data_IF_932690701464
#
_entry.id   IF_932690701464
#
_cell.length_a   1.000
_cell.length_b   1.000
_cell.length_c   1.000
_cell.angle_alpha   90.00
_cell.angle_beta   90.00
_cell.angle_gamma   90.00
#
_symmetry.space_group_name_H-M   'P 1'
#
loop_
_entity.id
_entity.type
_entity.pdbx_description
1 polymer ?
#
# COMPACT_ATOMS: atom_id res chain seq x y z
N UNK A 1 32.99 -5.04 12.71
CA UNK A 1 31.99 -3.82 11.79
C UNK A 1 31.89 -4.27 10.61
N UNK A 2 30.79 -5.47 10.32
CA UNK A 2 30.20 -6.00 8.45
C UNK A 2 30.38 -4.61 7.83
N UNK A 3 30.46 -4.53 6.87
CA UNK A 3 30.80 -3.92 5.72
C UNK A 3 29.56 -3.83 5.32
N UNK A 4 29.28 -2.25 5.56
CA UNK A 4 27.88 -1.52 5.11
C UNK A 4 27.46 -1.51 4.10
N UNK A 5 27.67 -2.40 3.12
CA UNK A 5 27.28 -2.68 1.77
C UNK A 5 26.73 -4.32 1.25
N UNK A 6 26.38 -5.19 1.97
CA UNK A 6 25.83 -6.37 1.75
C UNK A 6 24.38 -6.71 2.33
N UNK A 7 23.44 -6.78 1.19
CA UNK A 7 22.47 -7.38 1.65
C UNK A 7 21.83 -7.99 2.38
N UNK A 8 20.87 -7.46 3.56
CA UNK A 8 20.29 -8.24 4.91
C UNK A 8 19.03 -8.46 5.09
N UNK A 9 18.79 -9.73 5.36
CA UNK A 9 17.06 -9.75 5.89
C UNK A 9 17.14 -8.60 6.92
N UNK A 10 15.59 -8.31 7.00
CA UNK A 10 15.27 -7.27 8.12
C UNK A 10 13.77 -7.62 8.12
N UNK A 11 13.33 -7.92 9.93
CA UNK A 11 12.22 -8.32 9.97
C UNK A 11 11.16 -6.62 10.21
N UNK A 12 9.95 -7.06 10.00
CA UNK A 12 9.41 -5.55 10.20
C UNK A 12 8.31 -6.12 10.80
N UNK A 13 7.98 -6.02 12.00
CA UNK A 13 6.79 -6.34 13.08
C UNK A 13 5.58 -5.34 12.69
N UNK A 14 4.20 -5.96 12.60
CA UNK A 14 3.01 -4.92 12.40
C UNK A 14 1.96 -4.85 13.60
N UNK A 15 1.77 -4.21 14.44
CA UNK A 15 0.61 -3.91 14.80
C UNK A 15 -0.32 -4.26 15.31
N UNK A 16 -1.00 -5.15 16.25
CA UNK A 16 -2.68 -5.22 16.47
C UNK A 16 -3.49 -4.30 15.55
N UNK A 17 -3.04 -2.65 15.53
CA UNK A 17 -4.38 -1.90 15.43
C UNK A 17 -4.70 -2.02 14.16
N UNK A 18 -3.75 -2.99 12.25
CA UNK A 18 -3.92 -3.11 11.85
C UNK A 18 -4.92 -4.11 10.97
N UNK A 19 -5.37 -4.51 9.89
CA UNK A 19 -5.74 -5.39 9.08
C UNK A 19 -5.32 -5.78 8.19
N UNK A 20 -5.08 -7.41 8.63
CA UNK A 20 -4.16 -8.14 8.00
C UNK A 20 -4.61 -9.38 7.03
N UNK A 21 -4.11 -9.94 5.99
CA UNK A 21 -4.58 -11.32 5.40
C UNK A 21 -3.70 -12.56 5.85
N UNK A 22 -4.99 -13.18 6.48
CA UNK A 22 -4.35 -14.60 7.57
C UNK A 22 -4.05 -15.56 6.63
N UNK A 23 -2.51 -14.99 6.54
CA UNK A 23 -1.45 -16.30 5.25
C UNK A 23 -0.06 -15.73 5.58
N UNK A 24 0.52 -16.79 4.98
CA UNK A 24 2.25 -16.98 4.88
C UNK A 24 2.16 -17.29 3.37
N UNK A 25 2.89 -15.58 2.94
CA UNK A 25 3.48 -15.47 1.87
C UNK A 25 4.97 -15.54 1.30
N UNK A 26 5.49 -16.47 0.61
CA UNK A 26 6.65 -17.08 1.33
C UNK A 26 7.62 -16.59 -0.85
N UNK A 27 8.43 -15.70 -0.90
CA UNK A 27 8.78 -15.09 -2.09
C UNK A 27 10.38 -15.82 -1.92
N UNK A 28 11.09 -15.92 -3.00
CA UNK A 28 12.86 -16.01 -2.75
C UNK A 28 13.49 -14.70 -1.77
N UNK A 29 12.80 -13.59 -1.84
CA UNK A 29 13.57 -12.46 -1.41
C UNK A 29 12.59 -11.84 -0.15
N UNK A 30 11.67 -12.21 -0.10
CA UNK A 30 10.30 -11.62 0.78
C UNK A 30 9.57 -12.80 1.53
N UNK A 31 9.15 -12.92 2.96
CA UNK A 31 7.71 -13.02 3.92
C UNK A 31 7.08 -12.78 4.32
N UNK A 32 5.86 -12.99 4.25
CA UNK A 32 4.94 -12.20 5.06
C UNK A 32 4.28 -13.33 5.91
N UNK A 33 4.50 -13.14 6.56
CA UNK A 33 3.32 -14.26 8.11
C UNK A 33 2.17 -13.46 9.10
N UNK A 34 1.34 -13.90 9.09
CA UNK A 34 0.36 -12.89 9.78
C UNK A 34 -0.85 -14.42 10.48
N UNK A 35 -0.61 -14.98 11.39
CA UNK A 35 -1.59 -15.54 12.23
C UNK A 35 -2.40 -14.66 13.29
N UNK A 36 -2.79 -15.14 14.44
CA UNK A 36 -3.71 -14.76 15.69
C UNK A 36 -2.61 -14.21 16.78
N UNK A 37 -1.42 -14.81 16.76
CA UNK A 37 -0.27 -14.40 17.69
C UNK A 37 0.69 -13.08 17.42
N UNK A 38 1.03 -13.35 16.16
CA UNK A 38 1.53 -12.10 15.47
C UNK A 38 1.83 -11.85 13.83
N UNK A 39 2.16 -10.92 13.77
CA UNK A 39 2.17 -10.35 12.16
C UNK A 39 3.50 -9.53 11.80
N UNK A 40 4.51 -10.24 10.80
CA UNK A 40 5.53 -9.86 10.48
C UNK A 40 5.46 -9.75 8.99
N UNK A 41 6.94 -9.10 8.46
CA UNK A 41 7.42 -9.70 7.40
C UNK A 41 9.12 -9.28 7.66
N UNK A 42 9.71 -10.15 6.67
CA UNK A 42 10.80 -9.92 6.16
C UNK A 42 11.42 -9.79 4.75
N UNK A 43 12.31 -8.88 4.52
CA UNK A 43 12.78 -8.54 3.39
C UNK A 43 14.10 -8.66 3.16
N UNK A 44 14.79 -9.03 2.01
CA UNK A 44 15.78 -8.81 1.50
C UNK A 44 16.55 -7.46 1.38
N UNK A 45 17.04 -6.84 2.30
CA UNK A 45 17.28 -5.02 1.73
C UNK A 45 18.85 -4.58 1.81
N UNK A 46 18.65 -3.84 0.85
CA UNK A 46 20.29 -3.05 1.73
C UNK A 46 20.42 -2.16 2.34
N UNK A 47 21.11 -1.83 3.08
CA UNK A 47 21.36 -1.01 4.41
C UNK A 47 21.62 0.67 4.08
N UNK A 48 20.93 1.76 3.95
CA UNK A 48 21.61 2.75 3.66
C UNK A 48 22.08 3.68 2.65
N UNK A 49 21.87 3.20 2.03
CA UNK A 49 22.25 3.07 0.37
C UNK A 49 21.00 3.64 -0.34
N UNK A 50 20.76 5.01 -0.74
CA UNK A 50 19.32 5.23 -1.79
C UNK A 50 20.29 4.72 -2.93
N UNK A 51 18.95 3.97 -3.22
CA UNK A 51 19.74 3.04 -4.84
C UNK A 51 20.04 4.12 -5.71
N UNK A 52 19.23 5.07 -5.94
CA UNK A 52 20.00 6.24 -6.23
C UNK A 52 20.62 7.22 -5.99
N UNK A 53 21.61 7.39 -6.14
CA UNK A 53 22.19 8.59 -4.96
C UNK A 53 21.69 10.51 -5.48
N UNK A 54 20.55 10.49 -6.33
CA UNK A 54 19.80 11.35 -6.61
C UNK A 54 18.54 11.86 -5.99
N UNK A 55 18.15 10.30 -4.61
CA UNK A 55 17.46 10.97 -4.22
C UNK A 55 17.27 11.46 -2.25
N UNK A 56 16.95 12.62 -2.32
CA UNK A 56 17.04 13.25 -1.06
C UNK A 56 16.96 12.43 0.33
N UNK A 57 17.74 12.37 1.36
CA UNK A 57 17.62 12.18 2.08
C UNK A 57 16.47 12.47 3.63
N UNK A 58 15.59 11.29 3.76
CA UNK A 58 14.36 11.75 4.58
C UNK A 58 14.77 11.09 5.91
N UNK A 59 14.37 11.34 7.09
CA UNK A 59 14.76 11.03 8.68
C UNK A 59 12.78 10.06 8.50
N UNK A 60 12.21 10.59 7.54
CA UNK A 60 10.14 10.19 7.81
C UNK A 60 10.23 8.92 7.46
N UNK A 61 11.36 8.54 6.59
CA UNK A 61 11.36 6.98 5.86
C UNK A 61 10.89 6.20 6.79
N UNK A 62 9.72 5.50 6.77
CA UNK A 62 8.99 4.32 7.80
C UNK A 62 8.66 3.05 7.49
N UNK A 63 9.54 2.57 5.81
CA UNK A 63 10.15 1.09 5.22
C UNK A 63 10.73 1.70 4.65
N UNK A 64 11.83 0.39 4.31
CA UNK A 64 12.21 0.12 3.04
C UNK A 64 11.66 0.39 1.96
N UNK A 65 12.47 0.46 0.84
CA UNK A 65 12.01 0.04 -0.61
C UNK A 65 11.69 -1.41 -0.75
N UNK A 66 12.36 -2.03 -0.42
CA UNK A 66 11.95 -3.52 -0.58
C UNK A 66 10.82 -4.00 0.42
N UNK A 67 10.74 -4.33 1.92
CA UNK A 67 9.77 -3.52 2.18
C UNK A 67 8.25 -3.27 2.10
N UNK A 68 8.42 -1.83 1.46
CA UNK A 68 7.33 -1.11 0.93
C UNK A 68 6.44 -1.69 -0.33
N UNK A 69 7.47 -2.34 -1.41
CA UNK A 69 7.35 -3.03 -2.70
C UNK A 69 6.52 -4.69 -2.10
N UNK A 70 7.30 -5.25 -1.10
CA UNK A 70 6.46 -6.46 -0.81
C UNK A 70 5.66 -6.15 -0.26
N UNK A 71 5.32 -5.29 0.63
CA UNK A 71 3.91 -5.12 1.37
C UNK A 71 2.87 -4.65 0.78
N UNK A 72 3.36 -3.48 -0.43
CA UNK A 72 2.39 -2.95 -1.32
C UNK A 72 1.64 -4.34 -2.51
N UNK A 73 2.59 -4.97 -2.92
CA UNK A 73 1.87 -6.31 -3.83
C UNK A 73 1.03 -7.09 -2.96
N UNK A 74 1.07 -7.29 -1.80
CA UNK A 74 0.06 -7.61 -1.15
C UNK A 74 -1.17 -6.79 -0.79
N UNK A 75 -1.00 -5.93 -0.14
CA UNK A 75 -1.91 -4.55 -0.67
C UNK A 75 -2.72 -4.01 -1.50
N UNK A 76 -1.95 -4.52 -2.67
CA UNK A 76 -2.60 -5.02 -3.79
C UNK A 76 -3.55 -6.03 -4.30
N UNK A 77 -3.46 -7.09 -3.62
CA UNK A 77 -4.14 -8.54 -3.75
C UNK A 77 -5.81 -7.67 -3.17
N UNK A 78 -6.09 -7.28 -2.50
CA UNK A 78 -7.80 -6.48 -2.24
C UNK A 78 -8.43 -6.51 -3.27
N UNK A 79 -9.55 -7.34 -2.85
CA UNK A 79 -10.36 -7.03 -3.87
C UNK A 79 -11.63 -5.78 -3.78
N UNK A 80 -12.35 -5.40 -4.81
CA UNK A 80 -12.59 -4.06 -5.22
C UNK A 80 -13.67 -3.84 -4.70
N UNK A 81 -14.95 -5.00 -3.36
CA UNK A 81 -15.54 -4.20 -3.03
C UNK A 81 -15.43 -5.27 -1.55
N UNK A 82 -14.24 -5.43 -1.13
CA UNK A 82 -14.23 -6.12 0.03
C UNK A 82 -13.28 -5.82 1.06
N UNK A 83 -13.10 -6.53 2.59
CA UNK A 83 -12.72 -5.95 3.53
C UNK A 83 -11.12 -5.36 3.17
N UNK A 84 -10.99 -3.72 3.61
CA UNK A 84 -9.57 -3.59 3.42
C UNK A 84 -8.21 -3.88 4.38
N UNK A 85 -7.45 -3.82 3.60
CA UNK A 85 -6.59 -4.12 4.33
C UNK A 85 -5.49 -3.22 4.97
N UNK A 86 -5.43 -3.33 6.05
CA UNK A 86 -4.50 -1.97 7.01
C UNK A 86 -3.05 -2.62 7.51
N UNK A 87 -1.68 -1.96 6.89
CA UNK A 87 -0.79 -2.48 7.54
C UNK A 87 -0.49 -1.39 8.42
N UNK A 88 0.21 -1.98 9.73
CA UNK A 88 0.38 -0.76 10.83
C UNK A 88 1.63 -1.06 11.23
N UNK A 89 2.80 -0.85 10.30
CA UNK A 89 4.09 -1.55 10.97
C UNK A 89 4.33 -0.32 12.03
N UNK A 90 5.46 -1.30 13.28
CA UNK A 90 6.18 -0.55 14.30
C UNK A 90 7.82 -0.32 13.73
N UNK A 91 7.33 0.96 13.06
CA UNK A 91 8.21 1.57 12.77
C UNK A 91 9.82 1.94 13.08
N UNK A 92 10.01 1.98 14.37
CA UNK A 92 10.85 1.64 15.20
C UNK A 92 11.83 0.66 15.10
N UNK A 93 11.17 -0.59 15.06
CA UNK A 93 11.55 -2.24 15.31
C UNK A 93 11.36 -2.57 14.20
N UNK A 94 13.08 -2.74 13.31
CA UNK A 94 13.55 -3.58 12.35
C UNK A 94 15.03 -4.21 12.54
N UNK A 95 14.84 -5.29 13.39
CA UNK A 95 15.72 -6.14 13.70
C UNK A 95 16.29 -6.78 12.44
N UNK A 96 17.51 -7.43 12.32
CA UNK A 96 18.08 -7.83 11.07
C UNK A 96 18.82 -9.42 11.65
N UNK A 97 18.44 -9.98 10.51
CA UNK A 97 18.98 -11.81 10.91
C UNK A 97 20.44 -11.69 10.55
N UNK A 98 20.88 -12.01 11.35
CA UNK A 98 22.43 -11.98 11.26
C UNK A 98 22.88 -13.68 10.56
N UNK A 99 22.35 -13.88 9.20
CA UNK A 99 22.58 -14.53 7.80
C UNK A 99 22.73 -13.99 6.68
N UNK A 100 23.46 -14.71 6.60
CA UNK A 100 23.47 -13.55 4.68
C UNK A 100 23.12 -14.50 3.86
N UNK A 101 22.30 -15.68 3.66
CA UNK A 101 21.52 -16.70 2.83
C UNK A 101 20.76 -17.19 3.71
N UNK A 102 19.14 -16.71 3.24
CA UNK A 102 17.86 -18.48 4.02
C UNK A 102 17.28 -18.09 2.52
N UNK A 103 16.50 -19.58 2.66
CA UNK A 103 15.52 -19.94 1.99
C UNK A 103 14.51 -19.13 2.52
N UNK A 104 13.64 -18.24 2.06
CA UNK A 104 12.72 -17.98 2.97
C UNK A 104 10.91 -19.34 2.30
N UNK A 105 11.10 -19.60 1.20
CA UNK A 105 10.58 -20.08 0.63
C UNK A 105 10.09 -21.70 1.68
N UNK A 106 11.43 -21.79 2.38
CA UNK A 106 11.13 -23.17 3.07
C UNK A 106 10.65 -23.23 4.06
N UNK A 107 9.61 -24.42 4.36
CA UNK A 107 9.02 -23.35 5.66
C UNK A 107 9.52 -23.76 6.82
N UNK A 108 10.42 -24.42 6.85
CA UNK A 108 11.11 -24.64 8.40
C UNK A 108 12.10 -23.25 9.13
N UNK A 109 12.27 -22.71 7.63
CA UNK A 109 12.60 -21.55 8.04
C UNK A 109 12.54 -20.84 8.20
N UNK A 110 10.68 -20.42 7.51
CA UNK A 110 9.67 -19.50 7.99
C UNK A 110 9.05 -19.43 9.27
N UNK A 111 9.23 -20.99 9.78
CA UNK A 111 8.85 -21.13 11.14
C UNK A 111 10.11 -20.82 12.36
N UNK A 112 11.40 -20.90 11.74
CA UNK A 112 11.85 -20.75 12.59
C UNK A 112 12.05 -19.39 12.92
N UNK A 113 11.85 -18.65 11.77
CA UNK A 113 11.85 -17.03 12.22
C UNK A 113 11.01 -16.41 12.81
N UNK A 114 9.31 -17.08 12.82
CA UNK A 114 8.62 -16.38 13.19
C UNK A 114 8.87 -16.67 14.94
N UNK A 115 9.69 -18.02 15.11
CA UNK A 115 9.93 -18.21 16.36
C UNK A 115 10.69 -16.94 16.82
N UNK A 116 11.88 -16.94 16.32
CA UNK A 116 12.75 -15.55 16.26
C UNK A 116 12.90 -14.05 16.76
N UNK A 117 11.47 -14.17 16.05
CA UNK A 117 10.69 -12.29 16.01
C UNK A 117 9.89 -12.76 17.45
N UNK A 118 9.18 -13.76 18.09
CA UNK A 118 8.77 -13.80 19.29
C UNK A 118 9.71 -13.56 20.34
N UNK A 119 10.53 -14.44 20.12
CA UNK A 119 11.83 -14.42 21.41
C UNK A 119 12.31 -13.38 21.21
N UNK A 120 12.71 -12.27 20.29
CA UNK A 120 13.17 -11.30 20.18
C UNK A 120 12.22 -10.02 20.79
N UNK A 121 10.87 -10.50 20.37
CA UNK A 121 10.34 -9.06 21.24
C UNK A 121 9.72 -9.53 22.94
N UNK A 122 10.15 -11.53 23.26
CA UNK A 122 10.03 -11.27 24.46
C UNK A 122 11.59 -10.70 25.01
N UNK A 123 12.09 -10.52 24.30
CA UNK A 123 13.98 -10.45 24.85
C UNK A 123 14.05 -8.95 26.09
N UNK A 124 15.26 -8.92 26.83
CA UNK A 124 15.23 -8.08 27.63
C UNK A 124 15.47 -7.15 26.61
N UNK A 125 14.66 -6.16 26.86
CA UNK A 125 14.89 -4.44 26.33
C UNK A 125 15.36 -3.43 26.64
N UNK A 126 15.63 -3.18 25.68
CA UNK A 126 16.97 -1.75 25.43
C UNK A 126 16.51 -0.76 25.18
N UNK A 127 15.28 -0.22 25.96
CA UNK A 127 14.93 1.32 25.57
C UNK A 127 12.98 1.26 26.01
N UNK A 128 12.81 2.64 25.74
CA UNK A 128 11.59 3.22 25.57
C UNK A 128 10.21 2.62 25.36
N UNK A 129 10.13 2.17 24.16
CA UNK A 129 9.46 1.50 23.35
C UNK A 129 8.77 -0.05 23.29
N UNK A 130 8.89 0.20 24.77
CA UNK A 130 8.47 -1.56 24.91
C UNK A 130 7.00 -1.41 24.79
N UNK A 131 5.87 -1.03 24.86
CA UNK A 131 4.96 -1.04 25.17
C UNK A 131 3.82 -1.60 23.71
N UNK A 132 4.29 -1.01 22.56
CA UNK A 132 3.69 -1.09 21.18
C UNK A 132 4.04 -2.79 20.92
N UNK A 133 5.64 -2.90 21.77
CA UNK A 133 6.09 -4.29 20.61
C UNK A 133 5.65 -5.45 21.92
N UNK A 134 5.11 -5.21 23.25
CA UNK A 134 4.54 -5.86 23.79
C UNK A 134 2.92 -6.15 23.57
N UNK A 135 2.28 -5.15 22.87
CA UNK A 135 0.74 -5.02 22.19
C UNK A 135 1.28 -5.98 21.75
N UNK A 136 1.77 -6.16 20.50
CA UNK A 136 1.55 -7.44 19.47
C UNK A 136 1.96 -8.50 19.70
N UNK A 137 1.85 -9.04 20.99
CA UNK A 137 2.24 -10.60 21.43
C UNK A 137 1.01 -10.72 22.16
N UNK A 138 0.17 -9.63 22.72
CA UNK A 138 -0.74 -9.82 23.87
C UNK A 138 -2.17 -9.11 23.05
N UNK A 139 -2.29 -8.63 22.21
CA UNK A 139 -3.73 -7.93 21.96
C UNK A 139 -3.92 -8.90 20.46
N UNK A 140 -5.42 -8.74 20.13
CA UNK A 140 -5.72 -9.40 19.20
C UNK A 140 -5.39 -8.96 17.68
N UNK A 141 -4.76 -9.86 16.95
CA UNK A 141 -5.32 -9.46 15.35
C UNK A 141 -6.13 -9.40 14.57
N UNK A 142 -6.61 -8.93 14.07
CA UNK A 142 -7.74 -8.68 13.02
C UNK A 142 -7.23 -9.04 12.02
N UNK A 143 -7.45 -10.29 11.55
CA UNK A 143 -7.32 -10.96 10.30
C UNK A 143 -8.31 -10.99 9.14
N UNK A 144 -8.18 -10.95 7.76
CA UNK A 144 -9.13 -11.36 6.94
C UNK A 144 -8.88 -12.68 5.84
N UNK A 145 -9.80 -13.49 6.23
CA UNK A 145 -9.85 -14.57 5.25
C UNK A 145 -9.71 -14.75 4.22
N UNK A 146 -9.18 -15.95 3.49
CA UNK A 146 -8.26 -15.55 2.18
C UNK A 146 -9.31 -15.41 0.98
N UNK A 147 -10.29 -16.08 1.31
CA UNK A 147 -12.13 -15.93 0.40
C UNK A 147 -12.14 -14.41 0.15
N UNK A 148 -11.67 -13.24 0.74
CA UNK A 148 -11.73 -12.24 0.93
C UNK A 148 -10.59 -10.81 0.05
N UNK A 149 -9.58 -11.64 0.01
CA UNK A 149 -8.27 -11.45 -0.95
C UNK A 149 -8.06 -12.13 -1.88
N UNK A 150 -7.49 -11.89 -2.95
CA UNK A 150 -7.10 -12.55 -4.27
C UNK A 150 -5.46 -12.56 -4.29
N UNK A 151 -4.89 -13.31 -2.52
CA UNK A 151 -3.56 -13.48 -2.59
C UNK A 151 -2.83 -14.46 -3.77
N UNK A 152 -3.19 -15.14 -4.56
CA UNK A 152 -2.91 -15.57 -5.69
C UNK A 152 -2.07 -14.83 -7.07
N UNK A 153 -2.18 -13.54 -6.97
CA UNK A 153 -2.21 -12.93 -7.62
C UNK A 153 -0.55 -11.95 -7.38
N UNK A 154 -0.57 -11.82 -5.83
CA UNK A 154 1.11 -11.42 -4.73
C UNK A 154 2.30 -11.76 -5.89
N UNK A 155 1.99 -13.13 -6.39
CA UNK A 155 3.60 -13.12 -7.04
C UNK A 155 3.82 -12.39 -8.13
N UNK A 156 2.62 -12.10 -9.13
CA UNK A 156 3.14 -11.30 -10.55
C UNK A 156 2.97 -10.33 -9.80
N UNK A 157 1.89 -9.57 -9.16
CA UNK A 157 2.27 -8.32 -8.64
C UNK A 157 3.51 -7.87 -8.22
N UNK A 158 3.97 -8.80 -6.81
CA UNK A 158 5.37 -8.58 -6.69
C UNK A 158 6.55 -7.98 -7.96
N UNK A 159 6.74 -9.15 -9.06
CA UNK A 159 7.22 -9.83 -9.90
C UNK A 159 7.23 -7.91 -10.93
N UNK A 160 6.27 -7.54 -10.93
CA UNK A 160 5.75 -6.29 -11.45
C UNK A 160 6.26 -4.94 -10.76
N UNK A 161 6.26 -4.81 -9.58
CA UNK A 161 6.49 -3.64 -8.98
C UNK A 161 8.02 -3.93 -8.85
N UNK A 162 8.62 -2.77 -9.75
CA UNK A 162 9.99 -3.01 -9.84
C UNK A 162 10.58 -1.76 -8.74
N UNK A 163 11.75 -1.78 -7.98
CA UNK A 163 12.29 -1.27 -6.15
C UNK A 163 12.83 -0.05 -6.64
N UNK A 164 13.18 0.26 -8.10
CA UNK A 164 13.43 1.64 -8.39
C UNK A 164 12.38 2.39 -8.81
N UNK A 165 11.48 2.01 -9.00
CA UNK A 165 10.09 2.94 -9.32
C UNK A 165 9.39 4.02 -8.56
N UNK A 166 10.18 4.82 -8.09
CA UNK A 166 9.81 5.74 -7.13
C UNK A 166 8.32 6.36 -6.94
N UNK A 167 8.45 6.36 -8.29
CA UNK A 167 6.82 6.89 -8.61
C UNK A 167 6.01 6.13 -7.62
N UNK A 168 5.68 4.60 -8.76
CA UNK A 168 4.75 3.96 -8.44
C UNK A 168 4.95 3.44 -6.36
N UNK A 169 5.63 3.29 -5.67
CA UNK A 169 6.47 3.44 -4.36
C UNK A 169 6.12 4.31 -3.54
N UNK A 170 6.32 5.64 -4.12
CA UNK A 170 5.26 7.24 -3.39
C UNK A 170 4.16 6.94 -3.20
N UNK A 171 3.13 6.66 -4.03
CA UNK A 171 1.68 6.16 -4.34
C UNK A 171 1.35 5.30 -3.62
N UNK A 172 1.97 4.14 -3.41
CA UNK A 172 1.80 2.76 -2.81
C UNK A 172 1.99 3.48 -1.05
N UNK A 173 3.16 3.62 -0.89
CA UNK A 173 3.57 4.46 0.25
C UNK A 173 2.48 5.24 0.97
N UNK A 174 2.03 6.58 -0.25
CA UNK A 174 0.58 7.45 0.45
C UNK A 174 -0.16 6.63 0.79
N UNK A 175 -1.03 5.08 -0.02
CA UNK A 175 -1.75 4.71 0.18
C UNK A 175 -1.65 4.09 1.60
N UNK A 176 -0.59 3.24 2.02
CA UNK A 176 -0.41 2.51 2.83
C UNK A 176 -0.72 3.54 4.20
N UNK A 177 0.02 4.63 4.59
CA UNK A 177 0.12 5.99 5.17
C UNK A 177 -1.22 6.31 5.87
N UNK A 178 -2.40 6.61 4.52
CA UNK A 178 -3.45 7.09 4.82
C UNK A 178 -4.77 6.26 5.73
N UNK A 179 -4.42 4.71 5.64
CA UNK A 179 -4.83 3.86 5.96
C UNK A 179 -4.39 3.43 7.28
N UNK A 180 -3.04 4.04 7.68
CA UNK A 180 -2.61 3.89 9.24
C UNK A 180 -2.97 4.95 9.66
N UNK A 181 -3.23 6.69 9.06
CA UNK A 181 -4.30 7.55 9.68
C UNK A 181 -5.42 6.99 10.40
N UNK A 182 -6.03 6.68 9.36
CA UNK A 182 -7.86 6.30 9.30
C UNK A 182 -7.84 5.89 10.21
N UNK A 183 -7.47 4.98 11.12
CA UNK A 183 -7.53 4.37 12.47
C UNK A 183 -8.13 5.34 13.24
N UNK A 184 -7.39 6.99 13.24
CA UNK A 184 -8.07 7.38 14.03
C UNK A 184 -9.34 8.66 13.32
N UNK A 185 -10.13 8.55 14.22
CA UNK A 185 -11.57 9.17 13.34
C UNK A 185 -10.96 10.83 12.98
N UNK A 186 -9.91 11.35 14.33
CA UNK A 186 -9.36 13.01 14.81
C UNK A 186 -8.67 13.09 13.34
N UNK A 187 -7.73 12.33 12.21
CA UNK A 187 -6.60 11.93 11.01
C UNK A 187 -7.25 12.17 10.03
N UNK A 188 -8.69 11.89 9.79
CA UNK A 188 -8.98 11.50 8.54
C UNK A 188 -8.90 12.58 7.66
N UNK A 189 -8.97 13.76 7.93
CA UNK A 189 -8.10 14.87 7.05
C UNK A 189 -6.85 14.64 7.03
N UNK A 190 -5.96 14.26 7.35
CA UNK A 190 -4.71 13.97 7.41
C UNK A 190 -4.43 12.51 6.16
N UNK A 191 -5.38 11.74 6.67
CA UNK A 191 -5.82 10.33 5.50
C UNK A 191 -5.83 10.89 4.70
N UNK A 192 -6.53 11.82 4.17
CA UNK A 192 -7.05 12.06 2.52
C UNK A 192 -6.73 13.18 2.10
N UNK A 193 -5.72 13.62 3.09
CA UNK A 193 -4.16 14.71 2.33
C UNK A 193 -3.27 13.61 2.14
N UNK A 194 -2.95 13.11 2.53
CA UNK A 194 -1.74 11.35 2.02
C UNK A 194 -2.60 10.40 0.66
N UNK A 195 -3.86 10.16 0.87
CA UNK A 195 -4.62 10.16 -0.26
C UNK A 195 -4.53 11.22 -1.30
N UNK A 196 -4.37 11.99 -1.71
CA UNK A 196 -4.04 13.04 -2.52
C UNK A 196 -2.51 12.98 -3.56
N UNK A 197 -1.65 12.64 -2.42
CA UNK A 197 -0.33 12.07 -2.93
C UNK A 197 -0.43 10.77 -4.07
N UNK A 198 -1.37 10.00 -3.38
CA UNK A 198 -1.22 9.18 -4.22
C UNK A 198 -2.36 9.01 -5.60
N UNK A 199 -3.03 9.96 -5.72
CA UNK A 199 -3.96 10.90 -6.45
C UNK A 199 -2.86 11.64 -7.72
N UNK A 200 -2.11 12.24 -7.18
CA UNK A 200 -1.10 12.77 -8.09
C UNK A 200 -0.19 11.71 -8.63
N UNK A 201 0.27 10.63 -8.16
CA UNK A 201 0.66 9.25 -8.37
C UNK A 201 0.58 8.93 -9.78
N UNK A 202 -0.52 8.37 -9.22
CA UNK A 202 -1.69 7.59 -10.07
C UNK A 202 -1.93 8.43 -11.63
N UNK A 203 -1.92 9.43 -11.19
CA UNK A 203 -2.38 10.73 -12.50
C UNK A 203 -0.69 10.72 -13.57
N UNK A 204 0.27 10.74 -12.63
CA UNK A 204 1.60 10.65 -13.44
C UNK A 204 1.71 8.76 -14.22
N UNK A 205 1.42 8.27 -13.37
CA UNK A 205 1.58 6.85 -13.88
C UNK A 205 0.58 6.59 -15.60
N UNK A 206 -0.62 7.17 -15.11
CA UNK A 206 -1.05 7.17 -16.29
C UNK A 206 -0.98 7.61 -17.32
N UNK A 207 -0.45 9.53 -17.09
CA UNK A 207 0.22 9.68 -18.24
C UNK A 207 1.79 9.37 -19.00
N UNK A 208 2.14 8.92 -17.92
CA UNK A 208 3.68 7.73 -18.64
C UNK A 208 3.62 7.00 -19.53
N UNK A 209 1.94 6.32 -18.70
CA UNK A 209 1.16 4.62 -19.50
C UNK A 209 0.50 5.68 -21.36
N UNK A 210 0.32 6.89 -21.24
CA UNK A 210 -0.79 6.69 -22.10
C UNK A 210 1.11 7.61 -23.35
N UNK A 211 1.70 8.31 -22.65
CA UNK A 211 3.11 9.03 -23.67
C UNK A 211 3.55 7.56 -24.26
N UNK A 212 3.75 6.43 -23.32
CA UNK A 212 4.21 5.03 -23.91
C UNK A 212 3.56 4.12 -24.91
N UNK A 213 2.18 4.91 -25.18
CA UNK A 213 1.22 4.36 -26.07
C UNK A 213 0.77 4.92 -27.19
N UNK A 214 2.13 6.28 -27.69
CA UNK A 214 2.12 7.21 -28.78
C UNK A 214 0.77 8.40 -28.22
N UNK A 215 0.58 9.02 -27.48
CA UNK A 215 0.13 9.52 -26.84
C UNK A 215 0.50 11.05 -27.10
N UNK A 216 0.63 12.37 -27.63
CA UNK A 216 1.51 13.25 -27.84
C UNK A 216 1.01 14.21 -26.40
N UNK A 217 2.03 14.23 -25.55
CA UNK A 217 1.50 15.80 -24.30
C UNK A 217 -0.07 14.83 -23.71
N UNK A 218 0.04 13.73 -23.07
CA UNK A 218 -1.10 13.44 -22.61
C UNK A 218 -1.36 14.69 -21.20
N UNK A 219 -3.00 15.04 -20.82
CA UNK A 219 -3.15 15.56 -19.89
C UNK A 219 -4.51 15.22 -19.31
N UNK A 220 -4.79 16.18 -18.18
CA UNK A 220 -5.85 14.88 -17.20
C UNK A 220 -7.13 15.10 -17.91
N UNK A 221 -7.75 15.48 -19.00
CA UNK A 221 -8.96 14.71 -20.29
C UNK A 221 -8.16 13.57 -20.49
N UNK A 222 -7.23 13.20 -21.08
CA UNK A 222 -6.60 12.16 -21.65
C UNK A 222 -6.58 10.84 -20.40
N UNK A 223 -6.22 11.28 -19.11
CA UNK A 223 -6.37 10.25 -18.31
C UNK A 223 -7.57 10.16 -17.73
N UNK A 224 -8.91 11.19 -17.57
CA UNK A 224 -10.14 10.56 -17.33
C UNK A 224 -10.63 9.81 -18.45
N UNK A 225 -10.32 10.05 -20.00
CA UNK A 225 -10.64 8.76 -20.51
C UNK A 225 -9.94 7.90 -20.50
N UNK A 226 -9.01 7.48 -20.01
CA UNK A 226 -8.23 6.15 -19.84
C UNK A 226 -8.88 5.45 -18.58
N UNK A 227 -9.05 6.49 -17.11
CA UNK A 227 -9.92 5.77 -16.58
C UNK A 227 -11.39 5.18 -16.94
N UNK A 228 -11.93 6.02 -17.58
CA UNK A 228 -13.68 5.51 -18.08
C UNK A 228 -13.75 4.17 -19.11
N UNK A 229 -12.45 4.75 -19.78
CA UNK A 229 -12.17 3.13 -20.98
C UNK A 229 -11.91 1.77 -20.18
N UNK A 230 -11.25 1.89 -18.90
CA UNK A 230 -10.83 0.64 -18.35
C UNK A 230 -11.70 0.47 -16.65
N UNK A 231 -12.39 1.54 -16.50
CA UNK A 231 -13.35 1.14 -15.22
C UNK A 231 -14.52 1.53 -15.49
N UNK A 232 -15.18 3.03 -15.92
CA UNK A 232 -16.19 3.48 -15.21
C UNK A 232 -17.00 3.15 -16.79
N UNK A 233 -16.97 2.45 -18.05
CA UNK A 233 -17.59 2.20 -18.92
C UNK A 233 -18.19 1.00 -18.64
N UNK A 234 -17.22 -0.08 -17.50
CA UNK A 234 -18.17 -1.33 -17.16
C UNK A 234 -19.01 -1.24 -16.39
N UNK A 235 -18.81 -0.03 -15.55
CA UNK A 235 -20.18 0.14 -14.58
C UNK A 235 -21.09 1.00 -14.65
N UNK A 236 -21.29 0.99 -16.17
CA UNK A 236 -22.55 1.58 -16.69
C UNK A 236 -22.47 3.30 -17.05
N UNK A 237 -21.28 3.82 -16.51
CA UNK A 237 -21.22 5.22 -16.83
C UNK A 237 -21.27 5.63 -18.35
N UNK A 238 -22.27 6.68 -18.49
CA UNK A 238 -21.56 6.79 -20.35
C UNK A 238 -20.92 7.42 -20.95
N UNK A 239 -20.34 8.41 -20.57
CA UNK A 239 -19.12 9.41 -20.48
C UNK A 239 -18.05 9.37 -19.51
N UNK A 240 -16.56 9.63 -19.89
CA UNK A 240 -15.78 10.52 -19.18
C UNK A 240 -16.10 11.41 -18.60
N UNK A 241 -15.23 11.84 -16.99
CA UNK A 241 -15.54 12.93 -16.53
C UNK A 241 -14.64 14.26 -17.62
N UNK A 242 -14.84 15.05 -17.14
CA UNK A 242 -13.96 16.68 -17.84
C UNK A 242 -12.65 16.09 -17.38
N UNK A 243 -12.12 15.77 -16.46
CA UNK A 243 -10.82 15.69 -16.19
C UNK A 243 -10.54 14.25 -14.99
N UNK A 244 -9.71 13.92 -14.42
CA UNK A 244 -9.36 13.32 -14.15
C UNK A 244 -9.42 13.41 -12.54
N UNK A 245 -10.23 12.90 -11.44
CA UNK A 245 -10.80 13.62 -10.28
C UNK A 245 -10.58 14.87 -9.62
N UNK A 246 -11.52 15.74 -11.09
CA UNK A 246 -11.28 17.11 -10.63
C UNK A 246 -11.73 17.48 -9.40
N UNK A 247 -12.81 17.06 -9.23
CA UNK A 247 -13.44 17.78 -7.56
C UNK A 247 -12.43 17.10 -6.57
N UNK A 248 -12.07 16.19 -6.53
CA UNK A 248 -10.46 16.12 -5.06
C UNK A 248 -9.42 16.95 -5.50
N UNK A 249 -8.79 16.92 -6.82
CA UNK A 249 -7.84 18.14 -6.95
C UNK A 249 -8.57 19.85 -6.49
N UNK A 250 -9.53 19.96 -6.74
CA UNK A 250 -10.48 21.13 -6.44
C UNK A 250 -10.05 21.07 -4.35
N UNK A 251 -10.30 19.88 -4.09
CA UNK A 251 -10.29 20.00 -2.82
C UNK A 251 -9.57 19.74 -1.97
N UNK A 252 -8.05 19.13 -2.48
CA UNK A 252 -6.54 19.09 -2.17
C UNK A 252 -6.59 20.67 -2.59
N UNK A 253 -6.84 21.66 -3.92
CA UNK A 253 -6.62 22.74 -3.35
C UNK A 253 -6.92 23.73 -2.45
N UNK A 254 -8.36 23.74 -1.87
CA UNK A 254 -8.73 24.66 -0.79
C UNK A 254 -7.88 23.32 0.67
N UNK A 255 -7.85 22.45 0.92
CA UNK A 255 -6.88 21.52 2.55
C UNK A 255 -5.72 22.31 2.23
N UNK A 256 -4.67 22.28 1.54
CA UNK A 256 -3.53 22.59 1.67
C UNK A 256 -3.04 24.14 1.15
N UNK A 257 -4.34 24.84 0.68
CA UNK A 257 -3.91 26.35 0.54
C UNK A 257 -5.08 27.30 0.64
N UNK A 258 -4.71 27.54 2.24
CA UNK A 258 -5.86 28.17 3.67
C UNK A 258 -6.52 29.26 2.65
N UNK A 259 -5.80 30.40 1.79
CA UNK A 259 -6.25 31.14 1.10
C UNK A 259 -6.26 30.68 -0.44
N UNK A 260 -7.05 30.75 -1.42
CA UNK A 260 -6.85 30.32 -2.72
C UNK A 260 -8.21 30.99 -3.63
N UNK A 261 -8.13 30.01 -4.75
CA UNK A 261 -9.46 30.91 -5.98
C UNK A 261 -10.83 30.30 -5.10
N UNK A 262 -10.99 29.73 -4.12
CA UNK A 262 -12.24 28.79 -3.90
C UNK A 262 -12.67 29.56 -2.12
N UNK A 263 -11.57 30.47 -2.17
CA UNK A 263 -11.83 31.47 -0.83
C UNK A 263 -11.00 30.58 0.67
N UNK A 264 -11.44 31.28 1.20
CA UNK A 264 -10.75 31.34 2.83
C UNK A 264 -11.96 30.29 3.73
N UNK A 265 -11.42 29.57 4.42
CA UNK A 265 -12.16 28.52 5.06
C UNK A 265 -11.54 28.23 6.35
N UNK A 266 -12.08 28.21 7.53
CA UNK A 266 -11.71 27.85 8.77
C UNK A 266 -11.08 26.55 8.83
N UNK A 267 -11.31 25.31 8.11
CA UNK A 267 -11.26 23.74 8.08
C UNK A 267 -11.15 23.59 6.53
N UNK A 268 -10.70 21.98 6.34
CA UNK A 268 -10.60 21.84 4.90
C UNK A 268 -12.39 21.15 4.67
N UNK A 269 -12.52 21.21 3.35
CA UNK A 269 -14.22 21.28 3.15
C UNK A 269 -14.25 19.63 2.34
N UNK A 270 -13.74 18.41 3.38
CA UNK A 270 -13.59 17.31 3.28
C UNK A 270 -14.92 16.67 4.32
N UNK A 271 -14.99 15.39 3.54
CA UNK A 271 -16.15 14.51 4.12
C UNK A 271 -15.36 12.83 4.07
N UNK A 272 -15.87 12.18 4.98
CA UNK A 272 -15.24 10.91 5.04
C UNK A 272 -15.57 9.99 3.97
N UNK A 273 -16.45 10.05 3.73
CA UNK A 273 -16.39 9.41 2.02
C UNK A 273 -15.34 9.96 1.09
N UNK A 274 -15.27 10.87 1.06
CA UNK A 274 -14.01 11.50 0.44
C UNK A 274 -12.95 10.77 0.08
N UNK A 275 -12.43 10.05 1.87
CA UNK A 275 -10.89 9.32 2.05
C UNK A 275 -11.46 7.60 1.08
N UNK A 276 -12.64 7.47 1.77
CA UNK A 276 -13.32 5.76 1.68
C UNK A 276 -13.01 5.71 0.14
N UNK A 277 -13.78 6.06 -0.87
CA UNK A 277 -14.15 6.75 -2.37
C UNK A 277 -12.78 7.06 -3.10
N UNK A 278 -11.80 7.72 -2.52
CA UNK A 278 -10.48 7.96 -3.21
C UNK A 278 -9.52 6.91 -3.03
N UNK A 279 -9.50 6.15 -1.70
CA UNK A 279 -8.67 5.22 -1.64
C UNK A 279 -8.83 4.06 -2.03
N UNK A 280 -10.19 3.57 -2.17
CA UNK A 280 -10.88 2.70 -2.83
C UNK A 280 -10.63 2.47 -4.36
N UNK A 281 -10.64 3.89 -4.88
CA UNK A 281 -10.74 4.18 -6.44
C UNK A 281 -9.35 3.84 -6.97
N UNK A 282 -7.96 4.46 -6.13
CA UNK A 282 -6.67 4.37 -6.02
C UNK A 282 -6.06 2.95 -6.23
N UNK A 283 -6.66 2.38 -5.02
CA UNK A 283 -5.97 1.26 -4.77
C UNK A 283 -6.51 0.47 -5.71
N UNK A 284 -7.25 -0.15 -6.55
CA UNK A 284 -7.52 -0.56 -7.47
C UNK A 284 -6.96 0.18 -8.88
N UNK A 285 -6.97 1.71 -9.31
CA UNK A 285 -6.19 1.60 -10.31
C UNK A 285 -4.22 1.78 -10.11
N UNK A 286 -4.19 1.53 -8.93
CA UNK A 286 -2.73 1.03 -9.20
C UNK A 286 -2.78 -0.44 -9.37
N UNK A 287 -3.34 -1.41 -8.64
CA UNK A 287 -3.13 -2.99 -8.68
C UNK A 287 -3.48 -2.86 -10.73
N UNK A 288 -4.16 -1.96 -10.98
CA UNK A 288 -4.36 -2.46 -12.94
C UNK A 288 -3.18 -2.29 -13.68
N UNK A 289 -2.66 -1.03 -12.85
CA UNK A 289 -1.39 -0.33 -13.59
C UNK A 289 -0.37 -1.29 -13.79
N UNK A 290 -0.19 -2.01 -12.70
CA UNK A 290 0.73 -2.65 -12.04
C UNK A 290 0.83 -4.18 -13.14
N UNK A 291 -0.61 -4.29 -12.90
CA UNK A 291 -0.71 -5.92 -13.91
C UNK A 291 -1.32 -6.14 -15.36
N UNK A 292 -2.09 -4.87 -15.79
CA UNK A 292 -2.99 -4.73 -16.62
C UNK A 292 -4.49 -5.47 -16.52
N UNK A 293 -5.00 -6.16 -15.43
CA UNK A 293 -5.62 -6.56 -14.80
C UNK A 293 -6.93 -6.80 -14.00
N UNK A 294 -7.81 -6.44 -13.85
CA UNK A 294 -8.72 -6.31 -12.95
C UNK A 294 -8.75 -7.64 -11.52
N UNK A 295 -9.10 -7.20 -10.49
CA UNK A 295 -9.45 -8.35 -9.65
C UNK A 295 -10.43 -9.15 -10.13
N UNK A 296 -10.88 -10.70 -9.74
CA UNK A 296 -11.65 -11.12 -9.70
C UNK A 296 -13.05 -10.80 -9.08
N UNK A 297 -13.14 -9.90 -8.00
CA UNK A 297 -14.42 -8.98 -7.63
C UNK A 297 -15.53 -8.36 -8.70
N UNK A 298 -14.27 -7.61 -9.09
CA UNK A 298 -14.77 -6.50 -10.22
C UNK A 298 -15.12 -7.61 -11.33
N UNK A 299 -14.61 -8.01 -12.02
CA UNK A 299 -15.06 -8.86 -13.09
C UNK A 299 -16.65 -9.93 -12.86
N UNK A 300 -16.53 -10.14 -11.33
CA UNK A 300 -17.77 -10.74 -10.66
C UNK A 300 -18.93 -9.67 -11.06
N UNK A 301 -18.48 -8.56 -10.88
CA UNK A 301 -19.78 -7.47 -10.46
C UNK A 301 -20.04 -7.18 -11.59
N UNK A 302 -19.08 -6.51 -12.81
CA UNK A 302 -19.69 -6.50 -14.17
C UNK A 302 -20.51 -7.94 -14.74
N UNK A 303 -20.24 -8.78 -14.55
CA UNK A 303 -20.98 -10.01 -14.97
C UNK A 303 -22.65 -10.29 -14.33
N UNK A 304 -23.06 -10.06 -12.71
CA UNK A 304 -23.66 -9.48 -11.89
C UNK A 304 -24.58 -8.13 -12.60
N UNK A 305 -23.96 -7.38 -13.16
CA UNK A 305 -24.72 -6.14 -13.45
C UNK A 305 -25.02 -6.41 -14.84
N UNK A 306 -24.63 -7.33 -16.09
CA UNK A 306 -25.07 -7.47 -17.34
C UNK A 306 -26.13 -8.40 -16.99
N UNK A 307 -26.08 -9.38 -15.80
CA UNK A 307 -27.18 -10.70 -15.77
C UNK A 307 -28.25 -9.33 -15.35
N UNK A 308 -28.72 -8.43 -15.11
CA UNK A 308 -29.09 -7.53 -14.36
C UNK A 308 -29.54 -7.63 -13.10
N UNK A 309 -28.62 -8.59 -12.21
CA UNK A 309 -28.97 -8.91 -10.36
C UNK A 309 -28.38 -7.50 -10.23
N UNK A 310 -29.48 -6.83 -9.35
CA UNK A 310 -29.31 -5.78 -8.45
C UNK A 310 -27.98 -6.06 -7.34
N UNK A 311 -27.46 -5.29 -6.85
CA UNK A 311 -26.79 -5.55 -5.35
C UNK A 311 -27.62 -4.94 -4.19
#
# INVERSE_FOLDING_TARGET
MAALNEPRYKVRVFHPRGRYPRARISQPEGLFWADEQIVFCVTLSMRGIPVNANVPYSEMDWLTLEELRFIGSIFLCELWDEQQLIFYPVHYYSPVINRKNLDLMKDSTAEAIRNLVIQGINGPNWGYQVAALQECLTHRYSLVEEDHVDLSRQSSIWQNIAPNDNLLLRGLSALLKSDMLSRYSEFFEEATITCFIALEASFRLILKRLTAEGAKNPNAKDAAKWLHDHFDKYLGFEAPLERYFQEFYDQRVMTLHPSSRFGEFPYAPLMIDDFYHLRSSLRSIFAYLVTGEHDRSFVEAIEKRAAGVRQ
#
